data_IF_737998946338
#
_entry.id   IF_737998946338
#
_cell.length_a   1.000
_cell.length_b   1.000
_cell.length_c   1.000
_cell.angle_alpha   90.00
_cell.angle_beta   90.00
_cell.angle_gamma   90.00
#
_symmetry.space_group_name_H-M   'P 1'
#
loop_
_entity.id
_entity.type
_entity.pdbx_description
1 polymer ?
#
# COMPACT_ATOMS: atom_id res chain seq x y z
N UNK A 1 -28.39 -9.47 -3.46
CA UNK A 1 -26.97 -8.38 -4.15
C UNK A 1 -27.84 -8.15 -5.25
N UNK A 2 -27.01 -7.40 -6.23
CA UNK A 2 -27.68 -7.30 -7.24
C UNK A 2 -26.19 -7.48 -8.13
N UNK A 3 -26.45 -8.50 -9.31
CA UNK A 3 -25.00 -8.69 -10.24
C UNK A 3 -24.94 -7.96 -11.24
N UNK A 4 -23.64 -7.28 -11.61
CA UNK A 4 -23.84 -6.65 -12.77
C UNK A 4 -22.62 -7.45 -13.67
N UNK A 5 -22.83 -7.55 -14.99
CA UNK A 5 -21.59 -8.28 -15.81
C UNK A 5 -20.89 -6.55 -16.31
N UNK A 6 -19.04 -7.36 -16.29
CA UNK A 6 -18.33 -6.37 -16.53
C UNK A 6 -17.49 -6.93 -17.36
N UNK A 7 -16.93 -6.65 -18.71
CA UNK A 7 -16.04 -7.50 -19.09
C UNK A 7 -15.14 -6.31 -19.32
N UNK A 8 -13.62 -7.61 -19.05
CA UNK A 8 -12.93 -7.05 -18.47
C UNK A 8 -11.25 -7.62 -19.93
N UNK A 9 -10.30 -6.69 -19.36
CA UNK A 9 -9.31 -7.02 -20.84
C UNK A 9 -8.61 -8.89 -20.07
N UNK A 10 -8.18 -9.54 -21.04
CA UNK A 10 -8.06 -11.04 -20.81
C UNK A 10 -6.96 -10.44 -19.81
N UNK A 11 -5.86 -9.82 -19.67
CA UNK A 11 -4.32 -9.59 -19.12
C UNK A 11 -5.69 -9.01 -17.60
N UNK A 12 -6.40 -8.77 -17.73
CA UNK A 12 -6.75 -8.17 -16.06
C UNK A 12 -7.37 -9.36 -15.43
N UNK A 13 -8.05 -10.77 -16.61
CA UNK A 13 -8.92 -11.29 -15.98
C UNK A 13 -7.59 -12.49 -15.15
N UNK A 14 -6.38 -12.56 -15.78
CA UNK A 14 -5.23 -13.63 -15.41
C UNK A 14 -4.46 -12.61 -14.44
N UNK A 15 -4.31 -11.35 -14.04
CA UNK A 15 -4.19 -11.29 -13.03
C UNK A 15 -4.85 -11.28 -11.77
N UNK A 16 -6.33 -11.04 -12.02
CA UNK A 16 -7.28 -11.33 -10.83
C UNK A 16 -7.42 -12.44 -10.25
N UNK A 17 -7.19 -13.63 -11.37
CA UNK A 17 -6.89 -15.31 -10.71
C UNK A 17 -5.71 -15.66 -10.50
N UNK A 18 -4.49 -14.92 -10.59
CA UNK A 18 -2.95 -14.94 -9.92
C UNK A 18 -3.41 -14.63 -8.54
N UNK A 19 -4.15 -13.84 -8.43
CA UNK A 19 -4.34 -13.23 -7.08
C UNK A 19 -4.98 -14.01 -6.18
N UNK A 20 -6.30 -14.63 -6.78
CA UNK A 20 -7.39 -15.11 -6.22
C UNK A 20 -6.73 -16.65 -4.93
N UNK A 21 -7.31 -16.77 -4.18
CA UNK A 21 -6.92 -17.74 -2.44
C UNK A 21 -8.04 -18.91 -3.23
N UNK A 22 -7.97 -19.92 -2.57
CA UNK A 22 -8.78 -20.57 -2.23
C UNK A 22 -9.92 -20.39 -1.95
N UNK A 23 -10.83 -20.75 -2.23
CA UNK A 23 -12.87 -20.16 -2.18
C UNK A 23 -12.89 -18.86 -2.19
N UNK A 24 -12.06 -17.97 -2.78
CA UNK A 24 -12.13 -16.50 -2.73
C UNK A 24 -12.96 -16.56 -3.90
N UNK A 25 -14.18 -15.90 -4.21
CA UNK A 25 -14.60 -15.60 -5.17
C UNK A 25 -13.99 -13.92 -5.67
N UNK A 26 -14.25 -14.12 -7.39
CA UNK A 26 -13.43 -12.48 -8.12
C UNK A 26 -14.22 -11.61 -7.57
N UNK A 27 -15.34 -11.23 -6.91
CA UNK A 27 -15.91 -10.20 -6.30
C UNK A 27 -15.09 -10.19 -4.92
N UNK A 28 -14.32 -11.04 -4.25
CA UNK A 28 -13.77 -10.90 -2.99
C UNK A 28 -12.58 -11.14 -2.91
N UNK A 29 -11.97 -11.12 -3.74
CA UNK A 29 -10.38 -10.34 -4.90
C UNK A 29 -10.38 -8.79 -5.07
N UNK A 30 -11.83 -8.23 -5.66
CA UNK A 30 -11.49 -7.46 -6.18
C UNK A 30 -11.82 -6.58 -4.51
N UNK A 31 -12.45 -6.98 -4.15
CA UNK A 31 -12.76 -6.13 -2.49
C UNK A 31 -11.42 -6.02 -1.55
N UNK A 32 -10.65 -7.57 -1.72
CA UNK A 32 -9.83 -7.48 -1.19
C UNK A 32 -8.63 -6.28 -1.78
N UNK A 33 -8.63 -6.84 -2.99
CA UNK A 33 -7.50 -5.10 -3.61
C UNK A 33 -7.85 -4.08 -3.66
N UNK A 34 -9.50 -3.39 -3.40
CA UNK A 34 -9.76 -2.48 -2.99
C UNK A 34 -9.25 -1.97 -2.02
N UNK A 35 -9.97 -2.96 -1.11
CA UNK A 35 -9.40 -2.60 0.63
C UNK A 35 -8.01 -2.59 0.81
N UNK A 36 -7.32 -1.54 0.04
CA UNK A 36 -5.94 -0.83 0.61
C UNK A 36 -6.15 -0.29 2.05
N UNK A 37 -5.79 -0.69 3.05
CA UNK A 37 -6.07 0.07 4.02
C UNK A 37 -5.76 0.98 4.14
N UNK A 38 -7.05 2.16 4.42
CA UNK A 38 -6.36 3.62 4.60
C UNK A 38 -5.74 3.58 5.68
N UNK A 39 -4.25 2.97 5.52
CA UNK A 39 -3.71 3.41 6.83
C UNK A 39 -3.98 4.95 7.39
N UNK A 40 -4.65 5.58 8.36
CA UNK A 40 -4.67 6.28 9.11
C UNK A 40 -3.48 6.95 9.51
N UNK A 41 -2.58 7.85 9.33
CA UNK A 41 -1.33 8.29 9.23
C UNK A 41 -1.29 8.98 10.82
N UNK A 42 -2.54 9.13 10.73
CA UNK A 42 -2.75 9.64 12.47
C UNK A 42 -2.84 8.91 13.28
N UNK A 43 -3.16 7.75 13.40
CA UNK A 43 -2.83 6.67 14.33
C UNK A 43 -1.33 6.56 14.79
N UNK A 44 -0.70 6.77 14.13
CA UNK A 44 0.65 6.74 14.11
C UNK A 44 1.18 8.11 14.41
N UNK A 45 0.77 9.23 14.63
CA UNK A 45 1.44 10.19 14.99
C UNK A 45 1.93 10.14 16.76
N UNK A 46 3.06 10.49 16.81
CA UNK A 46 3.48 9.83 18.49
C UNK A 46 3.88 9.06 18.60
N UNK A 47 3.89 7.71 18.05
CA UNK A 47 3.87 6.39 18.02
C UNK A 47 5.69 6.23 18.86
N UNK A 48 6.08 6.95 17.86
CA UNK A 48 7.93 7.36 18.69
C UNK A 48 8.09 8.03 19.43
N UNK A 49 8.45 7.53 20.50
CA UNK A 49 8.60 8.45 21.57
C UNK A 49 10.18 7.97 21.87
N UNK A 50 11.15 7.52 21.44
CA UNK A 50 12.24 7.79 21.94
C UNK A 50 13.21 8.73 21.27
N UNK A 51 13.75 9.75 21.87
CA UNK A 51 13.98 10.93 21.44
C UNK A 51 15.74 10.56 20.91
N UNK A 52 16.64 9.30 21.09
CA UNK A 52 17.83 9.01 20.65
C UNK A 52 17.35 8.28 19.35
N UNK A 53 16.14 7.88 18.97
CA UNK A 53 16.33 7.78 17.67
C UNK A 53 15.33 7.86 16.73
N UNK A 54 14.32 9.30 17.05
CA UNK A 54 14.06 10.63 16.34
C UNK A 54 15.35 11.16 16.26
N UNK A 55 16.49 11.11 16.98
CA UNK A 55 17.68 12.06 16.17
C UNK A 55 18.42 11.25 15.25
N UNK A 56 18.36 10.13 15.28
CA UNK A 56 18.94 9.37 14.20
C UNK A 56 18.33 9.68 12.75
N UNK A 57 16.86 8.98 13.26
CA UNK A 57 15.82 9.68 12.25
C UNK A 57 15.67 10.86 11.32
N UNK A 58 16.03 11.69 12.00
CA UNK A 58 16.48 12.73 11.48
C UNK A 58 17.66 13.35 10.49
N UNK A 59 19.07 12.90 11.12
CA UNK A 59 19.68 13.02 10.72
C UNK A 59 19.86 12.08 9.42
N UNK A 60 19.50 10.77 9.20
CA UNK A 60 18.99 9.77 7.81
C UNK A 60 18.82 11.20 6.46
N UNK A 61 17.28 11.30 7.17
CA UNK A 61 16.78 12.16 6.61
C UNK A 61 17.55 13.30 5.71
N UNK A 62 18.35 14.15 6.60
CA UNK A 62 19.43 15.01 5.86
C UNK A 62 20.28 14.66 5.11
N UNK A 63 20.62 13.27 5.42
CA UNK A 63 21.99 12.60 4.56
C UNK A 63 21.29 12.04 3.23
N UNK A 64 19.64 11.50 3.22
CA UNK A 64 18.93 11.09 1.84
C UNK A 64 18.97 12.98 1.00
N UNK A 65 18.28 13.68 1.52
CA UNK A 65 18.01 15.05 1.03
C UNK A 65 19.39 15.40 0.46
N UNK A 66 20.30 15.52 1.00
CA UNK A 66 21.58 15.82 0.24
C UNK A 66 22.11 14.81 -0.89
N UNK A 67 22.20 14.08 -0.86
CA UNK A 67 22.01 13.03 -1.32
C UNK A 67 21.43 13.17 -2.62
N UNK A 68 19.73 12.72 -2.64
CA UNK A 68 18.90 13.39 -3.44
C UNK A 68 19.08 14.68 -4.48
N UNK A 69 19.79 15.67 -3.78
CA UNK A 69 20.09 16.61 -4.70
C UNK A 69 21.45 16.99 -5.19
N UNK A 70 22.30 16.35 -5.12
CA UNK A 70 23.44 15.65 -5.69
C UNK A 70 23.38 15.04 -6.98
N UNK A 71 21.81 14.36 -7.33
CA UNK A 71 21.72 13.64 -8.54
C UNK A 71 20.91 14.32 -9.37
N UNK A 72 21.06 15.93 -9.70
CA UNK A 72 20.54 16.45 -10.18
C UNK A 72 21.50 17.48 -11.05
#
# INVERSE_FOLDING_TARGET
>A
MGTKTLSIREETYEMLKGEKREGESFSDVIDRLMRREKINLEEYFGAIKDEDLLRGLEEDSKKIRELSRSRV
#
